data_IF_148981276510
#
_entry.id   IF_148981276510
#
_cell.length_a   1.000
_cell.length_b   1.000
_cell.length_c   1.000
_cell.angle_alpha   90.00
_cell.angle_beta   90.00
_cell.angle_gamma   90.00
#
_symmetry.space_group_name_H-M   'P 1'
#
loop_
_entity.id
_entity.type
_entity.pdbx_description
1 polymer ?
#
# COMPACT_ATOMS: atom_id res chain seq x y z
N UNK A 1 -11.17 -12.19 -0.84
CA UNK A 1 -10.31 -12.09 -1.26
C UNK A 1 -10.30 -10.40 -2.63
N UNK A 2 -8.92 -9.65 -2.23
CA UNK A 2 -9.47 -8.46 -2.74
C UNK A 2 -9.28 -9.17 -4.37
N UNK A 3 -10.21 -8.07 -4.87
CA UNK A 3 -10.09 -7.56 -6.73
C UNK A 3 -8.75 -7.34 -7.11
N UNK A 4 -7.93 -7.80 -8.15
CA UNK A 4 -7.06 -6.97 -8.43
C UNK A 4 -7.96 -5.75 -9.20
N UNK A 5 -7.77 -4.58 -8.71
CA UNK A 5 -8.43 -3.25 -9.93
C UNK A 5 -7.39 -3.49 -11.56
N UNK A 6 -8.13 -3.65 -12.32
CA UNK A 6 -7.51 -3.95 -13.52
C UNK A 6 -6.76 -2.93 -13.86
N UNK A 7 -5.46 -2.66 -13.96
CA UNK A 7 -4.52 -2.36 -14.27
C UNK A 7 -4.73 -1.42 -15.92
N UNK A 8 -5.27 -0.20 -16.12
CA UNK A 8 -5.87 0.18 -17.28
C UNK A 8 -5.15 1.52 -18.19
N UNK A 9 -4.21 1.86 -16.63
CA UNK A 9 -3.46 2.91 -17.00
C UNK A 9 -2.07 2.84 -16.76
N UNK A 10 -1.42 3.45 -17.38
CA UNK A 10 0.50 3.52 -16.76
C UNK A 10 0.31 4.51 -15.27
N UNK A 11 -0.30 5.02 -14.85
CA UNK A 11 -0.51 5.59 -13.16
C UNK A 11 -1.87 4.77 -12.71
N UNK A 12 -1.99 3.40 -12.72
CA UNK A 12 -3.23 3.31 -11.85
C UNK A 12 -2.73 3.53 -9.90
N UNK A 13 -3.86 3.60 -9.54
CA UNK A 13 -3.54 4.04 -8.54
C UNK A 13 -4.29 3.12 -7.68
N UNK A 14 -4.18 2.32 -6.48
CA UNK A 14 -4.83 1.63 -5.57
C UNK A 14 -5.17 2.39 -4.14
N UNK A 15 -6.05 2.35 -3.47
CA UNK A 15 -6.46 3.03 -2.34
C UNK A 15 -7.15 1.78 -1.45
N UNK A 16 -6.40 1.78 0.07
CA UNK A 16 -6.25 0.71 0.60
C UNK A 16 -6.81 0.74 1.91
N UNK A 17 -8.23 1.02 2.51
CA UNK A 17 -8.33 1.39 4.05
C UNK A 17 -8.68 0.35 4.80
N UNK A 18 -7.79 0.10 5.26
CA UNK A 18 -8.20 -1.76 5.76
C UNK A 18 -6.77 -1.56 7.12
N UNK A 19 -7.23 -2.65 7.93
CA UNK A 19 -6.46 -2.83 9.31
C UNK A 19 -4.98 -3.72 9.10
N UNK A 20 -4.58 -3.45 9.67
CA UNK A 20 -2.94 -3.45 9.51
C UNK A 20 -2.74 -5.05 9.09
N UNK A 21 -3.73 -5.99 10.08
CA UNK A 21 -3.55 -7.27 9.58
C UNK A 21 -3.93 -7.82 8.42
N UNK A 22 -5.11 -7.05 7.74
CA UNK A 22 -5.57 -7.61 6.54
C UNK A 22 -4.85 -7.01 5.10
N UNK A 23 -4.19 -5.83 5.77
CA UNK A 23 -3.49 -5.19 4.58
C UNK A 23 -1.91 -5.51 4.27
N UNK A 24 -1.06 -6.88 5.84
CA UNK A 24 -0.53 -7.31 5.47
C UNK A 24 -0.46 -8.61 4.76
N UNK A 25 -1.86 -9.06 4.93
CA UNK A 25 -2.37 -10.15 3.97
C UNK A 25 -2.19 -10.25 2.66
N UNK A 26 -2.80 -9.00 2.49
CA UNK A 26 -3.40 -8.83 1.16
C UNK A 26 -2.11 -7.63 0.23
N UNK A 27 -0.97 -7.64 0.23
CA UNK A 27 -0.50 -6.57 0.08
C UNK A 27 0.37 -7.72 -0.93
N UNK A 28 0.69 -8.48 -0.91
CA UNK A 28 1.50 -9.47 -2.29
C UNK A 28 0.21 -9.51 -3.24
N UNK A 29 -1.23 -9.88 -2.74
CA UNK A 29 -1.74 -9.54 -3.92
C UNK A 29 -1.97 -7.85 -4.81
N UNK A 30 -1.81 -7.04 -3.75
CA UNK A 30 -1.54 -5.36 -4.87
C UNK A 30 -0.24 -5.26 -5.35
N UNK A 31 0.40 -6.12 -4.91
CA UNK A 31 1.57 -6.28 -5.61
C UNK A 31 1.82 -6.62 -6.86
N UNK A 32 1.31 -7.85 -7.09
CA UNK A 32 0.71 -8.89 -8.19
C UNK A 32 -0.36 -8.16 -9.32
N UNK A 33 -1.20 -6.94 -8.54
CA UNK A 33 -1.68 -5.79 -9.49
C UNK A 33 -0.92 -4.89 -10.19
N UNK A 34 0.35 -4.57 -9.68
CA UNK A 34 0.37 -3.28 -9.87
C UNK A 34 1.91 -3.23 -10.54
N UNK A 35 2.37 -2.35 -11.51
CA UNK A 35 3.16 -2.38 -12.73
C UNK A 35 4.27 -1.38 -12.32
N UNK A 36 5.40 -1.44 -13.02
CA UNK A 36 5.95 -0.04 -12.70
C UNK A 36 5.16 1.11 -12.55
N UNK A 37 5.57 2.09 -11.70
CA UNK A 37 4.85 3.24 -11.48
C UNK A 37 3.44 2.86 -11.02
N UNK A 38 2.48 1.92 -10.68
CA UNK A 38 1.66 2.14 -10.08
C UNK A 38 1.73 2.88 -8.41
N UNK A 39 0.64 3.30 -7.84
CA UNK A 39 0.58 4.05 -6.61
C UNK A 39 -0.33 3.48 -5.80
N UNK A 40 0.10 3.33 -4.69
CA UNK A 40 -0.75 2.69 -3.93
C UNK A 40 -1.10 3.44 -2.00
N UNK A 41 -1.92 3.99 -1.97
CA UNK A 41 -2.26 4.54 -0.92
C UNK A 41 -2.95 3.59 0.12
N UNK A 42 -2.41 3.33 1.33
CA UNK A 42 -2.84 2.89 2.25
C UNK A 42 -3.23 3.83 3.87
N UNK A 43 -4.37 3.48 4.13
CA UNK A 43 -4.32 3.99 5.83
C UNK A 43 -5.52 2.60 6.94
N UNK A 44 -6.16 3.08 7.59
CA UNK A 44 -6.81 2.67 8.76
C UNK A 44 -6.02 2.12 9.37
N UNK A 45 -4.76 2.38 9.88
CA UNK A 45 -3.58 1.56 10.68
C UNK A 45 -3.02 2.94 11.91
N UNK A 46 -2.39 2.55 12.74
CA UNK A 46 -1.62 3.08 13.31
C UNK A 46 -0.69 4.16 12.85
N UNK A 47 0.26 4.91 13.33
CA UNK A 47 1.06 5.28 12.79
C UNK A 47 2.53 4.42 13.26
N UNK A 48 2.60 3.55 14.56
CA UNK A 48 2.97 2.61 14.69
C UNK A 48 2.85 0.82 14.10
N UNK A 49 2.28 1.33 13.22
CA UNK A 49 1.99 -0.04 12.31
C UNK A 49 3.01 0.60 11.24
N UNK A 50 3.25 1.35 10.62
CA UNK A 50 3.95 2.00 9.25
C UNK A 50 5.58 1.19 9.16
N UNK A 51 6.01 1.24 10.13
CA UNK A 51 7.72 0.14 10.26
C UNK A 51 6.86 -1.49 9.03
N UNK A 52 6.24 -1.91 9.99
CA UNK A 52 5.79 -3.09 9.59
C UNK A 52 5.35 -2.74 7.92
N UNK A 53 4.71 -2.52 7.45
CA UNK A 53 4.29 -1.72 6.76
C UNK A 53 4.64 -1.96 5.32
N UNK A 54 5.42 -0.96 5.43
CA UNK A 54 6.89 -0.34 5.01
C UNK A 54 8.11 -1.74 4.65
N UNK A 55 8.05 -2.32 5.92
CA UNK A 55 9.28 -3.49 5.51
C UNK A 55 8.73 -4.66 4.37
N UNK A 56 6.94 -5.15 5.05
CA UNK A 56 6.91 -5.79 3.93
C UNK A 56 6.72 -5.02 2.38
N UNK A 57 6.24 -3.58 2.01
CA UNK A 57 5.81 -3.41 0.68
C UNK A 57 7.04 -3.26 0.40
N UNK A 58 8.48 -2.84 0.87
CA UNK A 58 9.59 -2.98 0.46
C UNK A 58 9.84 -4.20 -0.46
N UNK A 59 9.67 -4.81 0.69
CA UNK A 59 9.82 -6.80 -0.10
C UNK A 59 9.36 -6.73 -1.11
N UNK A 60 8.20 -6.21 -1.16
CA UNK A 60 7.21 -6.91 -2.79
C UNK A 60 7.79 -5.93 -3.53
N UNK A 61 8.54 -4.76 -3.82
CA UNK A 61 9.12 -4.49 -4.76
C UNK A 61 8.85 -2.85 -4.94
N UNK A 62 8.03 -2.17 -4.02
CA UNK A 62 7.21 -0.94 -3.55
C UNK A 62 8.11 -0.36 -3.17
N UNK A 63 8.29 1.18 -3.42
CA UNK A 63 8.93 2.15 -2.69
C UNK A 63 8.47 2.92 -1.35
N UNK A 64 8.60 3.72 -0.71
CA UNK A 64 7.90 4.18 0.59
C UNK A 64 7.97 5.99 -0.45
N UNK A 65 7.29 6.60 -0.30
CA UNK A 65 7.15 7.65 -0.88
C UNK A 65 6.76 9.01 -0.06
N UNK A 66 5.98 8.60 1.14
CA UNK A 66 5.65 9.94 2.02
C UNK A 66 4.76 8.95 3.17
N UNK A 67 4.16 9.49 4.49
CA UNK A 67 3.26 9.15 5.16
C UNK A 67 2.50 10.34 5.48
N UNK A 68 1.54 10.70 6.14
CA UNK A 68 0.78 11.18 6.79
C UNK A 68 0.16 10.96 7.92
N UNK A 69 0.29 11.43 9.40
CA UNK A 69 -0.34 11.42 10.34
C UNK A 69 -1.61 12.08 10.87
N UNK A 70 -2.30 11.60 11.47
CA UNK A 70 -3.57 12.55 12.39
C UNK A 70 -3.93 11.83 13.52
N UNK A 71 -4.19 12.30 14.15
CA UNK A 71 -4.76 11.64 15.45
C UNK A 71 -4.27 10.29 16.14
N UNK A 72 -3.22 9.81 15.73
CA UNK A 72 -2.11 8.24 15.66
C UNK A 72 -3.01 7.50 14.76
N UNK A 73 -3.94 8.39 13.48
CA UNK A 73 -3.84 7.58 12.37
C UNK A 73 -2.97 7.57 11.35
N UNK A 74 -2.64 6.73 10.53
CA UNK A 74 -1.72 6.97 9.54
C UNK A 74 -1.82 6.24 8.34
N UNK A 75 -1.66 7.34 7.02
CA UNK A 75 -1.63 6.76 5.82
C UNK A 75 -0.66 7.00 5.56
N UNK A 76 -0.27 6.18 4.16
CA UNK A 76 0.95 6.01 3.56
C UNK A 76 0.76 6.18 1.92
N UNK A 77 2.22 6.28 1.34
CA UNK A 77 1.97 6.16 -0.07
C UNK A 77 3.07 4.79 -0.18
N UNK A 78 3.24 4.22 -1.32
CA UNK A 78 4.38 3.74 -1.97
C UNK A 78 4.05 3.57 -3.52
N UNK A 79 4.96 3.49 -4.04
CA UNK A 79 5.19 3.55 -5.40
C UNK A 79 5.75 2.37 -5.68
N UNK A 80 5.46 1.39 -7.14
CA UNK A 80 5.87 0.64 -7.26
C UNK A 80 7.26 0.48 -8.61
N UNK A 81 8.02 0.02 -8.43
CA UNK A 81 8.99 0.47 -8.71
C UNK A 81 9.46 -0.52 -10.47
#
# INVERSE_FOLDING_TARGET
MPTCLKARKPFDVIIANITRNILLADLPHYAACMHPGSEIFMSGFYIQDIPFIREKAESLGMEFVHHREKNNWAAVKFIMK
#
